data_IF_490420647844
#
_entry.id   IF_490420647844
#
_cell.length_a   1.000
_cell.length_b   1.000
_cell.length_c   1.000
_cell.angle_alpha   90.00
_cell.angle_beta   90.00
_cell.angle_gamma   90.00
#
_symmetry.space_group_name_H-M   'P 1'
#
loop_
_entity.id
_entity.type
_entity.pdbx_description
1 polymer ?
#
# COMPACT_ATOMS: atom_id res chain seq x y z
N UNK A 1 -12.92 14.22 -16.05
CA UNK A 1 -11.72 14.39 -15.13
C UNK A 1 -10.81 13.11 -14.99
N UNK A 2 -9.55 13.02 -15.26
CA UNK A 2 -9.17 12.17 -15.21
C UNK A 2 -8.59 11.86 -13.79
N UNK A 3 -8.39 10.83 -13.31
CA UNK A 3 -8.26 10.62 -11.83
C UNK A 3 -6.74 10.38 -11.95
N UNK A 4 -6.20 11.19 -11.21
CA UNK A 4 -4.52 11.39 -10.83
C UNK A 4 -4.02 9.61 -10.36
N UNK A 5 -3.45 9.16 -11.04
CA UNK A 5 -2.83 7.84 -10.55
C UNK A 5 -1.70 8.16 -9.96
N UNK A 6 -0.94 7.81 -8.71
CA UNK A 6 0.03 8.33 -8.41
C UNK A 6 0.84 6.68 -7.50
N UNK A 7 1.94 5.98 -8.65
CA UNK A 7 2.90 4.89 -8.55
C UNK A 7 3.39 5.33 -7.54
N UNK A 8 3.76 4.57 -6.54
CA UNK A 8 4.74 4.42 -5.51
C UNK A 8 5.67 3.35 -5.11
N UNK A 9 6.28 3.46 -5.60
CA UNK A 9 7.82 2.48 -5.72
C UNK A 9 7.93 1.51 -4.24
N UNK A 10 8.03 0.16 -3.43
CA UNK A 10 7.77 0.08 -2.39
C UNK A 10 9.13 -0.34 -2.27
N UNK A 11 10.23 -0.18 -3.35
CA UNK A 11 11.93 -0.99 -2.62
C UNK A 11 12.33 -0.37 -1.83
N UNK A 12 12.13 -1.34 -0.07
CA UNK A 12 12.68 -0.91 1.01
C UNK A 12 12.14 -1.06 1.79
N UNK A 13 10.96 -1.56 2.09
CA UNK A 13 10.55 -2.53 3.54
C UNK A 13 8.85 -2.88 2.70
N UNK A 14 9.29 -4.33 3.94
CA UNK A 14 8.23 -5.00 3.46
C UNK A 14 6.62 -4.73 4.51
N UNK A 15 5.84 -4.95 3.45
CA UNK A 15 4.20 -4.34 4.33
C UNK A 15 3.59 -5.71 4.32
N UNK A 16 2.51 -5.57 5.54
CA UNK A 16 1.28 -6.85 5.38
C UNK A 16 0.54 -6.33 4.11
N UNK A 17 -0.30 -6.80 3.29
CA UNK A 17 -1.14 -6.58 2.28
C UNK A 17 -2.27 -6.91 2.97
N UNK A 18 -3.52 -5.63 2.81
CA UNK A 18 -5.17 -5.96 3.08
C UNK A 18 -5.41 -7.38 2.66
N UNK A 19 -6.13 -8.21 3.76
CA UNK A 19 -6.81 -9.45 2.81
C UNK A 19 -8.31 -9.29 2.10
N UNK A 20 -8.59 -8.07 1.92
CA UNK A 20 -9.83 -7.87 0.84
C UNK A 20 -9.50 -7.26 -0.44
N UNK A 21 -8.87 -6.75 -0.89
CA UNK A 21 -8.37 -6.18 -2.00
C UNK A 21 -6.65 -5.87 -2.37
N UNK A 22 -5.71 -6.55 -1.40
CA UNK A 22 -4.71 -6.27 -1.64
C UNK A 22 -4.25 -4.71 -2.14
N UNK A 23 -5.02 -3.82 -1.45
CA UNK A 23 -4.34 -2.43 -1.77
C UNK A 23 -4.05 -1.62 -0.89
N UNK A 24 -2.82 -0.83 -0.99
CA UNK A 24 -2.16 -0.08 0.76
C UNK A 24 -2.80 1.52 -0.52
N UNK A 25 -4.06 1.57 -0.66
CA UNK A 25 -4.40 2.74 -0.93
C UNK A 25 -4.58 4.06 0.23
N UNK A 26 -4.90 3.99 1.12
CA UNK A 26 -4.93 4.30 1.74
C UNK A 26 -3.88 4.53 3.34
N UNK A 27 -4.02 5.17 4.07
CA UNK A 27 -2.46 5.25 5.62
C UNK A 27 -3.02 4.36 6.63
N UNK A 28 -3.89 4.82 6.70
CA UNK A 28 -5.04 3.55 7.36
C UNK A 28 -4.65 2.13 7.51
N UNK A 29 -4.29 1.62 5.69
CA UNK A 29 -4.28 0.08 5.25
C UNK A 29 -2.55 0.24 5.29
N UNK A 30 -1.75 1.25 5.70
CA UNK A 30 -0.16 0.82 5.87
C UNK A 30 0.17 -0.05 7.46
N UNK A 31 0.24 -1.35 7.32
CA UNK A 31 0.66 -1.93 8.47
C UNK A 31 2.38 -2.69 7.77
N UNK A 32 3.48 -2.35 8.66
CA UNK A 32 4.40 -2.76 8.51
C UNK A 32 4.48 -4.36 8.53
N UNK A 33 5.02 -5.14 8.12
CA UNK A 33 5.55 -6.62 8.23
C UNK A 33 6.24 -6.56 9.48
N UNK A 34 5.87 -7.47 10.64
CA UNK A 34 6.30 -7.98 11.74
C UNK A 34 7.72 -8.88 11.76
N UNK A 35 8.93 -9.04 11.32
CA UNK A 35 10.17 -9.32 11.84
C UNK A 35 9.92 -10.11 12.98
#
# INVERSE_FOLDING_TARGET
MSQKYLFIDRDGTLIAEPPEDFQVDRLDKLALERR
#
